data_IF_157197016379
#
_entry.id   IF_157197016379
#
_cell.length_a   1.000
_cell.length_b   1.000
_cell.length_c   1.000
_cell.angle_alpha   90.00
_cell.angle_beta   90.00
_cell.angle_gamma   90.00
#
_symmetry.space_group_name_H-M   'P 1'
#
loop_
_entity.id
_entity.type
_entity.pdbx_description
1 polymer ?
#
# COMPACT_ATOMS: atom_id res chain seq x y z
N UNK A 1 -9.75 27.81 -20.54
CA UNK A 1 -8.08 26.80 -21.37
C UNK A 1 -7.70 26.09 -20.40
N UNK A 2 -8.13 25.49 -19.08
CA UNK A 2 -7.47 24.86 -18.00
C UNK A 2 -7.89 23.87 -17.24
N UNK A 3 -8.92 23.03 -18.16
CA UNK A 3 -9.52 21.64 -17.88
C UNK A 3 -8.73 20.33 -18.38
N UNK A 4 -7.13 20.17 -17.95
CA UNK A 4 -7.37 18.31 -18.33
C UNK A 4 -6.34 17.78 -17.44
N UNK A 5 -5.77 18.43 -16.78
CA UNK A 5 -4.56 18.16 -15.97
C UNK A 5 -5.27 17.56 -14.66
N UNK A 6 -6.42 17.90 -14.03
CA UNK A 6 -7.10 17.10 -12.65
C UNK A 6 -8.76 16.33 -13.49
N UNK A 7 -8.90 15.59 -13.46
CA UNK A 7 -10.44 15.00 -13.21
C UNK A 7 -11.07 14.44 -11.85
N UNK A 8 -12.15 14.71 -11.56
CA UNK A 8 -13.13 14.66 -10.57
C UNK A 8 -14.19 14.44 -10.86
N UNK A 9 -14.64 13.06 -10.54
CA UNK A 9 -15.55 11.89 -10.84
C UNK A 9 -16.68 11.91 -9.66
N UNK A 10 -17.50 12.15 -9.24
CA UNK A 10 -19.10 12.19 -8.43
C UNK A 10 -19.78 11.43 -8.87
N UNK A 11 -20.96 10.59 -8.14
CA UNK A 11 -21.94 9.88 -8.61
C UNK A 11 -22.89 9.65 -7.36
N UNK A 12 -24.21 8.80 -7.52
CA UNK A 12 -25.21 8.69 -6.72
C UNK A 12 -26.00 6.84 -6.95
N UNK A 13 -25.34 6.23 -6.49
CA UNK A 13 -26.08 4.89 -6.77
C UNK A 13 -25.53 3.61 -7.83
N UNK A 14 -24.75 3.08 -7.62
CA UNK A 14 -24.25 1.75 -8.57
C UNK A 14 -23.36 1.14 -7.77
N UNK A 15 -23.01 -0.51 -8.30
CA UNK A 15 -22.31 -1.15 -7.88
C UNK A 15 -20.84 -1.34 -9.15
N UNK A 16 -19.87 -1.03 -8.63
CA UNK A 16 -18.53 -1.47 -9.36
C UNK A 16 -17.54 -2.03 -8.02
N UNK A 17 -16.76 -2.94 -8.65
CA UNK A 17 -15.81 -4.32 -7.66
C UNK A 17 -14.47 -3.63 -8.28
N UNK A 18 -14.10 -3.08 -9.57
CA UNK A 18 -12.60 -2.15 -9.62
C UNK A 18 -12.68 -0.94 -10.21
N UNK A 19 -11.54 -0.43 -9.87
CA UNK A 19 -11.27 0.56 -10.99
C UNK A 19 -11.19 0.77 -12.77
N UNK A 20 -11.05 -0.69 -12.97
CA UNK A 20 -10.98 -0.56 -14.29
C UNK A 20 -12.52 -0.09 -15.04
N UNK A 21 -13.77 -0.58 -14.09
CA UNK A 21 -15.14 -0.16 -14.45
C UNK A 21 -15.44 1.60 -14.71
N UNK A 22 -14.17 2.06 -14.57
CA UNK A 22 -14.07 3.46 -15.21
C UNK A 22 -13.71 4.34 -16.26
N UNK A 23 -13.20 3.80 -17.20
CA UNK A 23 -12.92 4.42 -19.04
C UNK A 23 -13.00 3.82 -19.98
N UNK A 24 -13.04 5.00 -20.76
CA UNK A 24 -14.08 4.61 -22.11
C UNK A 24 -13.00 5.12 -23.36
N UNK A 25 -13.30 4.53 -24.39
CA UNK A 25 -12.23 4.60 -25.64
C UNK A 25 -11.78 5.98 -26.54
N UNK A 26 -12.35 7.04 -25.47
CA UNK A 26 -12.70 8.51 -26.26
C UNK A 26 -12.13 9.79 -25.31
N UNK A 27 -11.29 9.16 -24.18
CA UNK A 27 -10.20 10.56 -23.92
C UNK A 27 -8.85 9.57 -23.46
N UNK A 28 -8.20 10.36 -24.38
CA UNK A 28 -6.83 9.99 -24.37
C UNK A 28 -5.96 10.95 -22.88
N UNK A 29 -5.77 9.84 -21.77
CA UNK A 29 -5.86 10.05 -20.21
C UNK A 29 -3.78 10.51 -20.58
N UNK A 30 -3.34 10.35 -21.14
CA UNK A 30 -2.30 10.26 -21.30
C UNK A 30 -1.95 12.47 -21.01
N UNK A 31 -2.42 12.85 -20.87
CA UNK A 31 -1.82 14.32 -19.77
C UNK A 31 -2.66 14.12 -18.80
N UNK A 32 -3.42 13.40 -17.85
CA UNK A 32 -3.44 13.53 -16.66
C UNK A 32 -2.77 13.46 -16.07
N UNK A 33 -2.60 14.09 -14.88
CA UNK A 33 -1.71 14.02 -13.66
C UNK A 33 -2.77 13.73 -12.27
N UNK A 34 -3.56 14.21 -11.91
CA UNK A 34 -4.59 14.18 -10.79
C UNK A 34 -5.96 13.54 -11.12
N UNK A 35 -5.75 12.19 -10.02
CA UNK A 35 -7.44 11.59 -10.47
C UNK A 35 -7.71 11.80 -9.06
N UNK A 36 -9.15 12.47 -9.05
CA UNK A 36 -9.81 12.20 -7.68
C UNK A 36 -11.07 11.46 -7.99
N UNK A 37 -11.82 10.36 -7.21
CA UNK A 37 -12.71 9.78 -7.44
C UNK A 37 -13.64 9.94 -6.13
N UNK A 38 -14.69 10.07 -6.10
CA UNK A 38 -15.60 10.70 -4.53
C UNK A 38 -16.69 9.76 -4.93
N UNK A 39 -17.31 9.27 -3.83
CA UNK A 39 -18.81 8.90 -3.71
C UNK A 39 -19.05 8.42 -4.99
N UNK A 40 -18.23 7.41 -5.76
CA UNK A 40 -18.39 7.08 -6.95
C UNK A 40 -19.81 6.01 -6.96
N UNK A 41 -20.77 5.43 -7.31
CA UNK A 41 -21.35 4.60 -7.12
C UNK A 41 -22.32 4.29 -8.52
N UNK A 42 -22.65 5.24 -9.36
CA UNK A 42 -23.38 5.08 -10.79
C UNK A 42 -22.77 5.07 -11.67
N UNK A 43 -21.45 4.43 -11.81
CA UNK A 43 -20.70 4.21 -13.09
C UNK A 43 -21.01 2.66 -13.44
N UNK A 44 -22.22 2.41 -13.62
CA UNK A 44 -22.53 1.04 -14.24
C UNK A 44 -21.57 1.17 -16.19
N UNK A 45 -20.82 0.09 -15.52
CA UNK A 45 -20.25 -0.33 -16.90
C UNK A 45 -20.37 0.54 -18.37
N UNK A 46 -19.87 1.45 -18.62
CA UNK A 46 -19.66 2.55 -19.62
C UNK A 46 -18.17 1.65 -20.33
N UNK A 47 -17.86 0.66 -20.00
CA UNK A 47 -16.31 0.35 -20.00
C UNK A 47 -16.17 -1.00 -20.40
N UNK A 48 -15.72 -1.70 -21.50
CA UNK A 48 -16.04 -3.13 -22.17
C UNK A 48 -15.24 -2.89 -23.36
N UNK A 49 -14.02 -3.15 -22.95
CA UNK A 49 -13.22 -3.37 -24.23
C UNK A 49 -11.53 -3.37 -23.63
N UNK A 50 -10.76 -4.14 -24.74
CA UNK A 50 -10.03 -4.18 -24.16
C UNK A 50 -8.61 -3.31 -23.74
N UNK A 51 -7.84 -3.57 -22.78
CA UNK A 51 -6.86 -2.01 -21.95
C UNK A 51 -5.72 -1.89 -23.38
N UNK A 52 -5.90 -1.34 -23.66
CA UNK A 52 -4.63 -0.09 -24.69
C UNK A 52 -3.66 0.46 -23.35
N UNK A 53 -2.71 -0.28 -23.05
CA UNK A 53 -1.97 -0.07 -21.81
C UNK A 53 -1.12 1.56 -22.02
N UNK A 54 -1.74 2.32 -22.60
CA UNK A 54 -0.96 4.14 -22.83
C UNK A 54 -1.85 5.16 -21.77
N UNK A 55 -3.13 4.75 -21.28
CA UNK A 55 -3.68 6.09 -21.01
C UNK A 55 -3.14 6.34 -19.35
N UNK A 56 -2.39 6.08 -18.61
CA UNK A 56 -2.04 6.60 -17.02
C UNK A 56 -1.09 6.74 -17.29
N UNK A 57 0.05 7.00 -18.14
CA UNK A 57 1.56 7.47 -18.39
C UNK A 57 2.10 8.81 -17.35
N UNK A 58 1.11 9.28 -17.39
CA UNK A 58 1.62 10.70 -16.56
C UNK A 58 0.81 10.82 -15.07
N UNK A 59 0.10 9.77 -14.84
CA UNK A 59 -0.56 9.85 -13.60
C UNK A 59 0.37 10.14 -12.34
N UNK A 60 0.26 11.03 -11.61
CA UNK A 60 1.16 11.50 -10.36
C UNK A 60 0.58 11.72 -9.12
N UNK A 61 -1.15 11.51 -9.15
CA UNK A 61 -1.77 11.53 -7.82
C UNK A 61 -2.96 10.72 -8.24
N UNK A 62 -3.29 9.95 -7.31
CA UNK A 62 -4.46 9.06 -7.24
C UNK A 62 -4.96 9.31 -6.09
N UNK A 63 -6.16 10.20 -5.74
CA UNK A 63 -7.12 9.95 -4.62
C UNK A 63 -8.40 9.05 -5.02
N UNK A 64 -8.97 8.26 -3.96
CA UNK A 64 -9.95 7.51 -3.95
C UNK A 64 -10.50 7.29 -2.68
N UNK A 65 -11.92 8.04 -2.21
CA UNK A 65 -12.46 8.35 -1.36
C UNK A 65 -14.29 8.25 -1.41
N UNK A 66 -14.77 8.18 0.20
CA UNK A 66 -15.69 7.35 0.15
C UNK A 66 -16.57 5.97 -0.85
N UNK A 67 -15.68 5.12 -1.29
CA UNK A 67 -16.20 4.28 -1.99
C UNK A 67 -16.82 3.54 -1.37
N UNK A 68 -17.52 2.95 -0.65
CA UNK A 68 -17.90 1.97 0.11
C UNK A 68 -18.08 0.58 -0.47
N UNK A 69 -18.07 0.18 -1.75
CA UNK A 69 -18.61 -1.38 -2.53
C UNK A 69 -16.74 -1.15 -3.27
N UNK A 70 -16.01 -0.65 -3.19
CA UNK A 70 -14.67 -0.83 -4.09
C UNK A 70 -14.20 -1.74 -3.04
N UNK A 71 -13.93 -3.07 -3.94
CA UNK A 71 -12.69 -4.34 -3.40
C UNK A 71 -11.85 -4.18 -3.57
N UNK A 72 -11.49 -3.93 -4.83
CA UNK A 72 -9.97 -3.82 -5.14
C UNK A 72 -9.36 -2.00 -5.97
N UNK A 73 -8.08 -1.73 -5.75
CA UNK A 73 -8.04 -0.38 -6.25
C UNK A 73 -7.86 -0.26 -7.72
N UNK A 74 -6.87 -1.24 -7.52
CA UNK A 74 -6.26 -1.71 -9.36
C UNK A 74 -6.61 -2.96 -9.73
N UNK A 75 -6.49 -3.42 -10.55
CA UNK A 75 -6.41 -4.65 -11.56
C UNK A 75 -4.81 -4.69 -11.67
N UNK A 76 -4.26 -5.94 -11.97
CA UNK A 76 -2.80 -6.07 -12.18
C UNK A 76 -2.46 -5.28 -13.52
N UNK A 77 -3.11 -5.32 -14.32
CA UNK A 77 -2.93 -4.77 -15.68
C UNK A 77 -2.84 -3.02 -15.37
N UNK A 78 -3.47 -2.56 -14.70
CA UNK A 78 -3.61 -1.26 -14.39
C UNK A 78 -1.99 -0.77 -13.20
N UNK A 79 -1.94 -2.03 -12.51
CA UNK A 79 -0.56 -1.98 -11.51
C UNK A 79 0.43 -1.97 -12.16
N UNK A 80 0.52 -2.35 -13.05
CA UNK A 80 1.75 -2.66 -13.95
C UNK A 80 1.96 -1.24 -14.79
N UNK A 81 1.18 -0.37 -15.24
CA UNK A 81 1.19 0.50 -15.99
C UNK A 81 1.03 2.12 -15.00
N UNK A 82 1.75 2.77 -14.00
CA UNK A 82 1.41 3.69 -13.34
C UNK A 82 3.03 4.36 -13.05
N UNK A 83 3.75 4.70 -13.97
CA UNK A 83 5.42 4.55 -13.89
C UNK A 83 5.36 6.17 -13.60
N UNK A 84 4.68 6.99 -13.17
CA UNK A 84 4.73 8.55 -12.57
C UNK A 84 3.74 8.84 -11.64
N UNK A 85 3.11 7.55 -10.99
CA UNK A 85 2.19 7.58 -9.62
C UNK A 85 3.10 8.14 -8.69
N UNK A 86 2.95 9.08 -8.29
CA UNK A 86 3.64 9.28 -6.99
C UNK A 86 3.08 9.42 -5.23
N UNK A 87 1.72 9.84 -5.69
CA UNK A 87 1.17 9.85 -4.58
C UNK A 87 -0.39 9.19 -4.70
N UNK A 88 -0.15 8.48 -3.43
CA UNK A 88 -1.97 7.63 -3.45
C UNK A 88 -2.69 7.69 -2.46
N UNK A 89 -3.62 8.36 -2.55
CA UNK A 89 -4.52 8.39 -0.96
C UNK A 89 -5.98 7.26 -1.04
N UNK A 90 -6.05 7.20 -0.36
CA UNK A 90 -7.50 6.04 -0.06
C UNK A 90 -8.17 6.17 1.08
N UNK A 91 -9.39 6.66 0.94
CA UNK A 91 -10.11 7.02 2.46
C UNK A 91 -11.50 6.95 2.33
N UNK A 92 -12.10 6.00 3.69
CA UNK A 92 -13.03 5.50 3.62
C UNK A 92 -13.99 5.01 2.64
N UNK A 93 -13.28 4.04 2.18
CA UNK A 93 -13.83 2.72 1.57
C UNK A 93 -14.15 1.57 2.09
N UNK A 94 -15.19 1.89 2.79
CA UNK A 94 -15.56 0.06 3.94
C UNK A 94 -14.89 -1.18 3.22
N UNK A 95 -16.04 -1.51 2.20
CA UNK A 95 -15.16 -2.87 1.55
C UNK A 95 -14.12 -3.24 1.08
N UNK A 96 -13.12 -2.35 1.01
CA UNK A 96 -11.56 -2.56 -0.01
C UNK A 96 -11.41 -3.72 0.98
N UNK A 97 -10.35 -4.38 0.59
CA UNK A 97 -10.63 -5.60 0.76
C UNK A 97 -8.56 -6.21 0.80
N UNK A 98 -8.26 -5.43 -0.58
CA UNK A 98 -6.54 -5.97 -1.36
C UNK A 98 -6.71 -4.22 -2.18
N UNK A 99 -5.65 -3.58 -2.54
CA UNK A 99 -4.79 -2.74 -3.25
C UNK A 99 -5.23 -3.03 -4.74
N UNK A 100 -4.43 -4.51 -4.62
CA UNK A 100 -4.51 -5.09 -6.10
C UNK A 100 -4.86 -6.48 -6.24
N UNK A 101 -5.69 -6.55 -7.17
CA UNK A 101 -6.43 -7.69 -7.27
C UNK A 101 -5.90 -8.95 -7.60
N UNK A 102 -5.85 -10.11 -6.99
CA UNK A 102 -5.41 -11.37 -7.32
C UNK A 102 -5.67 -11.37 -8.99
N UNK A 103 -4.63 -12.02 -9.54
CA UNK A 103 -4.20 -12.35 -11.36
C UNK A 103 -4.86 -13.82 -10.96
N UNK A 104 -6.23 -13.91 -11.93
CA UNK A 104 -6.73 -14.80 -11.70
C UNK A 104 -7.16 -15.72 -13.26
N UNK A 105 -6.26 -14.88 -13.95
CA UNK A 105 -6.47 -15.78 -15.68
C UNK A 105 -4.60 -15.97 -16.16
N UNK A 106 -4.41 -16.90 -16.27
CA UNK A 106 -2.85 -16.92 -16.75
C UNK A 106 -2.54 -16.51 -18.28
N UNK A 107 -2.25 -15.03 -18.22
CA UNK A 107 -2.01 -14.31 -19.53
C UNK A 107 -0.51 -13.89 -19.36
N UNK A 108 0.02 -13.78 -20.91
CA UNK A 108 1.43 -13.16 -21.10
C UNK A 108 2.10 -12.15 -20.23
N UNK A 109 1.44 -11.51 -19.63
CA UNK A 109 1.83 -10.42 -18.41
C UNK A 109 2.25 -10.71 -17.26
N UNK A 110 2.04 -12.15 -16.70
CA UNK A 110 2.61 -12.37 -15.39
C UNK A 110 3.60 -12.56 -15.17
N UNK A 111 4.87 -12.40 -16.12
CA UNK A 111 5.87 -12.03 -15.95
C UNK A 111 6.73 -10.87 -16.14
N UNK A 112 5.68 -9.80 -15.73
CA UNK A 112 6.45 -8.71 -15.35
C UNK A 112 5.97 -8.44 -13.43
N UNK A 113 7.05 -8.06 -12.63
CA UNK A 113 6.46 -7.43 -11.58
C UNK A 113 5.74 -6.02 -11.57
N UNK A 114 4.62 -6.30 -10.87
CA UNK A 114 3.92 -4.81 -10.26
C UNK A 114 4.89 -3.86 -9.70
N UNK A 115 4.94 -2.45 -9.96
CA UNK A 115 6.27 -1.79 -9.70
C UNK A 115 5.71 -0.41 -9.48
N UNK A 116 5.95 0.36 -8.72
CA UNK A 116 5.83 1.34 -8.62
C UNK A 116 6.97 2.48 -8.49
N UNK A 117 7.44 2.40 -9.47
CA UNK A 117 9.25 3.64 -9.37
C UNK A 117 9.43 4.85 -8.51
N UNK A 118 8.27 5.46 -8.43
CA UNK A 118 8.23 6.94 -8.69
C UNK A 118 6.77 7.11 -6.98
N UNK A 119 6.82 5.85 -6.77
CA UNK A 119 5.48 6.36 -5.17
C UNK A 119 6.14 6.43 -4.05
N UNK A 120 5.89 7.83 -3.82
CA UNK A 120 6.78 8.58 -2.77
C UNK A 120 5.81 8.64 -1.56
N UNK A 121 4.19 8.68 -1.66
CA UNK A 121 3.52 9.39 -0.37
C UNK A 121 1.88 7.90 -0.19
N UNK A 122 2.04 7.37 0.58
CA UNK A 122 0.51 6.29 0.58
C UNK A 122 -0.21 6.61 2.11
N UNK A 123 -1.11 7.08 1.60
CA UNK A 123 -2.04 7.26 2.94
C UNK A 123 -3.39 6.21 2.79
N UNK A 124 -3.15 5.58 3.80
CA UNK A 124 -5.20 4.87 3.74
C UNK A 124 -5.59 5.36 5.11
N UNK A 125 -6.97 6.13 5.26
CA UNK A 125 -7.74 5.79 6.35
C UNK A 125 -8.81 5.54 6.16
N UNK A 126 -9.15 5.09 7.16
CA UNK A 126 -10.66 4.40 7.54
C UNK A 126 -11.30 3.25 6.36
N UNK A 127 -10.40 2.64 5.91
CA UNK A 127 -10.90 1.28 5.35
C UNK A 127 -10.41 0.08 6.02
N UNK A 128 -11.85 -0.05 6.54
CA UNK A 128 -11.86 -1.42 7.90
C UNK A 128 -12.04 -2.50 7.51
N UNK A 129 -11.99 -2.71 5.98
CA UNK A 129 -11.85 -4.27 5.75
C UNK A 129 -10.61 -4.81 4.94
N UNK A 130 -9.59 -3.90 4.70
CA UNK A 130 -8.61 -3.75 4.16
C UNK A 130 -7.77 -5.02 4.86
N UNK A 131 -7.24 -6.13 4.10
CA UNK A 131 -6.10 -7.12 4.86
C UNK A 131 -4.91 -7.28 4.59
N UNK A 132 -4.48 -6.45 3.50
CA UNK A 132 -3.12 -6.17 3.40
C UNK A 132 -3.05 -4.87 2.22
N UNK A 133 -1.63 -4.54 2.11
CA UNK A 133 -1.67 -3.11 0.91
C UNK A 133 -0.90 -4.30 -0.23
N UNK A 134 0.19 -4.88 -0.20
CA UNK A 134 0.91 -5.10 -1.46
C UNK A 134 1.39 -6.40 -1.05
N UNK A 135 1.45 -7.20 -2.26
CA UNK A 135 2.57 -8.45 -2.00
C UNK A 135 3.90 -7.84 -1.82
N UNK A 136 4.48 -9.30 -0.83
CA UNK A 136 6.23 -8.52 -0.27
C UNK A 136 7.08 -8.48 -1.79
N UNK A 137 6.90 -8.99 -2.58
CA UNK A 137 7.75 -9.21 -3.97
C UNK A 137 7.90 -7.71 -4.09
N UNK A 138 6.47 -6.63 -4.23
CA UNK A 138 6.72 -5.20 -4.36
C UNK A 138 7.10 -4.47 -3.22
N UNK A 139 7.37 -4.89 -2.32
CA UNK A 139 8.34 -4.10 -1.02
C UNK A 139 9.95 -4.67 -1.77
N UNK A 140 10.18 -5.52 -2.38
CA UNK A 140 11.53 -6.04 -2.72
C UNK A 140 12.04 -5.35 -4.04
N UNK A 141 12.11 -3.67 -3.38
CA UNK A 141 12.89 -3.43 -5.22
C UNK A 141 11.66 -2.96 -6.00
N UNK A 142 10.25 -2.23 -5.66
CA UNK A 142 9.09 -2.24 -6.49
C UNK A 142 8.74 -1.14 -5.22
N UNK A 143 9.16 -1.03 -4.48
CA UNK A 143 8.56 1.18 -3.74
C UNK A 143 9.82 1.55 -3.48
N UNK A 144 11.21 1.90 -3.93
CA UNK A 144 12.19 2.35 -3.36
C UNK A 144 11.97 3.80 -3.15
N UNK A 145 10.88 4.30 -3.29
CA UNK A 145 11.58 5.85 -3.52
C UNK A 145 10.36 6.32 -2.52
N UNK A 146 9.56 5.22 -1.82
CA UNK A 146 8.25 5.54 -0.87
C UNK A 146 9.14 6.58 -0.05
N UNK A 147 8.68 7.57 0.46
CA UNK A 147 8.83 8.60 1.27
C UNK A 147 7.88 8.59 2.69
N UNK A 148 6.38 8.14 2.40
CA UNK A 148 5.60 8.18 3.57
C UNK A 148 4.51 6.85 3.13
N UNK A 149 4.28 6.58 4.63
CA UNK A 149 3.59 5.21 4.92
C UNK A 149 2.65 5.77 6.27
N UNK A 150 1.17 5.99 5.68
CA UNK A 150 0.39 6.48 6.43
C UNK A 150 -0.80 4.94 6.96
N UNK A 151 -1.07 4.45 7.57
CA UNK A 151 -2.57 3.74 8.02
C UNK A 151 -2.96 4.23 9.04
N UNK A 152 -4.09 4.29 8.85
CA UNK A 152 -5.17 4.58 10.07
C UNK A 152 -7.05 4.45 9.86
N UNK A 153 -7.00 4.02 11.35
CA UNK A 153 -8.64 3.13 11.12
C UNK A 153 -8.89 1.99 10.10
N UNK A 154 -8.03 1.02 10.03
CA UNK A 154 -7.70 0.03 8.91
C UNK A 154 -7.59 -1.59 9.69
N UNK A 155 -8.70 -1.37 10.51
CA UNK A 155 -8.82 -1.78 11.20
C UNK A 155 -8.67 -3.45 10.97
N UNK A 156 -9.35 -4.76 9.84
CA UNK A 156 -8.96 -5.68 9.77
C UNK A 156 -7.63 -5.68 8.70
N UNK A 157 -6.81 -5.00 8.84
CA UNK A 157 -5.40 -5.09 8.07
C UNK A 157 -4.39 -6.15 9.15
N UNK A 158 -4.25 -7.42 8.67
CA UNK A 158 -3.54 -8.86 8.94
C UNK A 158 -2.04 -8.21 8.69
N UNK A 159 -1.73 -7.97 7.42
CA UNK A 159 -0.16 -7.79 7.08
C UNK A 159 -0.38 -6.34 6.15
N UNK A 160 0.90 -5.71 6.77
CA UNK A 160 1.32 -4.20 5.96
C UNK A 160 1.66 -5.06 4.48
N UNK A 161 2.41 -5.79 4.33
CA UNK A 161 3.17 -6.85 3.08
C UNK A 161 2.71 -8.26 3.43
N UNK A 162 1.84 -8.22 2.31
CA UNK A 162 1.40 -10.04 2.22
C UNK A 162 2.51 -11.05 1.94
N UNK A 163 2.73 -11.89 2.44
CA UNK A 163 3.78 -13.20 1.62
C UNK A 163 3.46 -13.80 0.98
N UNK A 164 3.91 -14.68 -0.05
CA UNK A 164 3.75 -15.20 -1.11
C UNK A 164 3.10 -16.50 -0.68
N UNK A 165 2.60 -17.11 -0.94
CA UNK A 165 2.01 -18.53 -0.60
C UNK A 165 2.76 -19.98 -0.40
N UNK A 166 4.18 -18.99 -1.47
CA UNK A 166 5.03 -20.49 -1.71
C UNK A 166 6.87 -20.15 -0.90
N UNK A 167 7.27 -19.27 -0.22
CA UNK A 167 8.28 -18.77 0.28
C UNK A 167 8.08 -18.97 1.60
N UNK A 168 8.23 -20.71 2.12
CA UNK A 168 8.48 -20.84 3.60
C UNK A 168 10.22 -21.19 3.66
N UNK A 169 10.93 -20.53 3.66
CA UNK A 169 12.45 -21.12 4.02
C UNK A 169 12.64 -20.54 5.34
N UNK A 170 12.57 -21.47 6.39
CA UNK A 170 12.93 -21.47 7.76
C UNK A 170 13.64 -21.87 8.10
N UNK A 171 15.39 -21.14 7.10
CA UNK A 171 16.67 -20.96 7.94
C UNK A 171 17.22 -19.70 7.64
N UNK A 172 17.00 -18.56 6.99
CA UNK A 172 17.66 -17.06 7.23
C UNK A 172 16.43 -16.03 6.65
N UNK A 173 16.93 -15.30 7.38
CA UNK A 173 15.90 -13.66 7.73
C UNK A 173 16.29 -13.27 6.41
N UNK A 174 15.26 -12.61 5.43
CA UNK A 174 15.47 -11.60 4.10
C UNK A 174 15.22 -10.07 4.42
N UNK A 175 16.11 -9.98 4.29
CA UNK A 175 16.26 -8.37 4.65
C UNK A 175 15.61 -7.53 3.27
N UNK A 176 14.85 -6.66 3.43
CA UNK A 176 14.31 -5.52 2.65
C UNK A 176 14.97 -4.34 2.92
N UNK A 177 15.07 -3.78 2.14
CA UNK A 177 15.41 -2.01 2.29
C UNK A 177 14.02 -0.97 1.88
N UNK A 178 13.62 0.01 2.86
CA UNK A 178 12.52 0.96 1.94
C UNK A 178 13.88 2.02 2.49
N UNK A 179 14.62 2.60 1.20
CA UNK A 179 15.76 3.10 1.77
C UNK A 179 15.41 4.92 2.04
N UNK A 180 13.95 5.37 1.26
CA UNK A 180 13.31 6.75 1.45
C UNK A 180 12.72 6.57 2.31
N UNK A 181 12.23 6.25 3.47
CA UNK A 181 11.12 6.35 4.01
C UNK A 181 11.42 6.94 5.43
N UNK A 182 10.67 8.38 5.36
CA UNK A 182 10.97 9.20 6.54
C UNK A 182 10.01 9.14 7.09
N UNK A 183 8.89 8.94 7.24
CA UNK A 183 7.72 9.02 7.90
C UNK A 183 6.88 7.50 7.80
N UNK A 184 6.39 6.91 8.62
CA UNK A 184 5.66 5.42 9.32
C UNK A 184 4.67 5.75 10.05
N UNK A 185 3.26 5.68 9.96
CA UNK A 185 2.08 5.93 11.12
C UNK A 185 1.39 4.53 10.80
N UNK A 186 1.57 4.08 11.83
CA UNK A 186 -0.04 2.65 11.81
C UNK A 186 -0.52 3.28 13.38
N UNK A 187 -2.16 3.64 13.00
CA UNK A 187 -3.00 4.69 14.04
C UNK A 187 -3.93 4.02 13.75
N UNK A 188 -4.70 3.12 15.30
CA UNK A 188 -5.87 2.85 15.71
C UNK A 188 -6.28 1.54 14.64
N UNK A 189 -5.42 0.18 14.81
CA UNK A 189 -5.38 -1.20 14.06
C UNK A 189 -5.60 -2.17 15.43
N UNK A 190 -6.65 -2.34 15.66
CA UNK A 190 -6.93 -2.93 17.36
C UNK A 190 -6.81 -4.66 16.80
N UNK A 191 -7.04 -5.10 15.42
CA UNK A 191 -6.89 -6.46 15.44
C UNK A 191 -5.45 -6.47 15.74
N UNK A 192 -4.85 -8.39 15.29
CA UNK A 192 -3.45 -8.41 14.85
C UNK A 192 -2.53 -8.24 13.69
N UNK A 193 -1.95 -7.64 13.77
CA UNK A 193 -1.20 -7.05 12.42
C UNK A 193 0.17 -7.14 12.59
N UNK A 194 0.83 -7.71 11.68
CA UNK A 194 2.20 -7.67 10.90
C UNK A 194 2.75 -6.56 10.27
N UNK A 195 3.67 -6.13 10.09
CA UNK A 195 4.01 -5.24 8.84
C UNK A 195 4.74 -6.29 7.98
N UNK A 196 4.97 -7.78 8.04
CA UNK A 196 5.35 -8.45 7.44
C UNK A 196 4.89 -9.91 7.66
N UNK A 197 5.54 -10.70 6.54
CA UNK A 197 5.65 -12.17 7.46
C UNK A 197 6.77 -12.75 8.25
N UNK A 198 6.76 -13.90 8.57
CA UNK A 198 7.67 -14.27 9.32
C UNK A 198 8.61 -14.36 8.60
N UNK A 199 10.12 -14.31 9.30
CA UNK A 199 11.56 -14.36 8.57
C UNK A 199 11.68 -13.13 7.90
N UNK A 200 10.91 -12.10 7.42
CA UNK A 200 11.22 -10.81 6.91
C UNK A 200 11.69 -9.42 7.87
N UNK A 201 12.60 -8.99 7.89
CA UNK A 201 13.29 -8.19 8.32
C UNK A 201 13.52 -7.02 7.39
N UNK A 202 12.58 -5.21 7.62
CA UNK A 202 12.53 -4.30 6.72
C UNK A 202 13.15 -3.48 8.17
N UNK A 203 14.85 -2.96 7.06
CA UNK A 203 15.15 -1.21 7.40
C UNK A 203 14.87 -0.30 6.40
N UNK A 204 14.48 0.71 8.00
CA UNK A 204 14.12 2.05 7.47
C UNK A 204 15.47 2.91 7.43
N UNK A 205 16.24 3.12 7.17
CA UNK A 205 17.28 4.16 7.21
C UNK A 205 17.48 5.38 7.62
N UNK A 206 16.21 6.23 6.30
CA UNK A 206 16.22 7.55 6.56
C UNK A 206 15.07 8.04 7.24
N UNK A 207 14.18 6.83 8.36
CA UNK A 207 13.41 7.29 8.73
C UNK A 207 13.86 8.32 10.25
N UNK A 208 12.56 9.47 9.82
CA UNK A 208 12.91 10.69 10.77
C UNK A 208 11.68 10.46 12.20
N UNK A 209 10.68 10.01 11.61
CA UNK A 209 9.46 9.73 12.19
C UNK A 209 8.72 8.42 12.29
N UNK A 210 8.75 7.74 13.27
CA UNK A 210 7.93 6.30 13.26
C UNK A 210 6.76 6.05 14.43
N UNK A 211 5.59 6.45 14.35
CA UNK A 211 4.45 6.88 15.06
C UNK A 211 3.35 5.36 14.86
N UNK A 212 3.61 4.25 15.74
CA UNK A 212 2.63 3.31 15.95
C UNK A 212 1.89 3.39 17.50
N UNK A 213 0.57 4.01 17.29
CA UNK A 213 -0.22 4.21 18.33
C UNK A 213 -1.62 3.93 18.11
N UNK A 214 -2.39 3.04 19.45
CA UNK A 214 -3.41 2.77 19.17
C UNK A 214 -3.32 0.80 19.03
N UNK A 215 -2.80 0.49 18.45
CA UNK A 215 -2.21 -1.06 17.87
C UNK A 215 -1.93 -1.67 18.77
N UNK A 216 -2.79 -2.38 19.84
CA UNK A 216 -2.36 -2.83 21.31
C UNK A 216 -1.85 -4.60 20.89
N UNK A 217 -2.18 -4.96 19.61
CA UNK A 217 -1.97 -6.41 18.87
C UNK A 217 -1.22 -6.48 17.72
N UNK A 218 -0.29 -5.20 17.89
CA UNK A 218 0.76 -5.65 16.68
C UNK A 218 1.94 -6.57 17.00
N UNK A 219 2.42 -7.40 15.90
CA UNK A 219 3.02 -8.24 15.94
C UNK A 219 4.43 -8.36 16.10
N UNK A 220 4.94 -6.84 14.72
CA UNK A 220 5.95 -6.62 14.30
C UNK A 220 6.85 -5.57 15.60
N UNK A 221 8.53 -6.79 15.86
CA UNK A 221 8.85 -5.80 16.66
C UNK A 221 9.76 -4.84 16.01
N UNK A 222 9.70 -3.44 16.71
CA UNK A 222 10.20 -1.95 16.25
C UNK A 222 11.87 -1.99 17.00
N UNK A 223 12.64 -1.65 16.31
CA UNK A 223 13.78 -1.38 16.87
C UNK A 223 14.53 -0.44 16.33
N UNK A 224 16.00 0.19 17.04
CA UNK A 224 16.69 1.30 16.51
C UNK A 224 18.45 0.98 16.80
N UNK A 225 19.09 0.68 15.59
CA UNK A 225 20.39 0.50 15.85
C UNK A 225 21.36 1.93 16.17
N UNK A 226 22.27 1.17 16.26
CA UNK A 226 23.65 2.90 16.24
C UNK A 226 23.80 4.08 15.42
N UNK A 227 23.17 3.03 14.35
CA UNK A 227 23.53 3.96 12.71
C UNK A 227 22.05 4.88 12.87
N UNK A 228 21.52 4.66 13.86
CA UNK A 228 19.66 5.52 13.67
C UNK A 228 18.58 4.76 12.61
N UNK A 229 19.25 3.86 12.40
CA UNK A 229 18.09 2.68 11.09
C UNK A 229 17.33 2.26 12.37
N UNK A 230 15.80 2.55 12.18
CA UNK A 230 14.85 1.67 12.10
C UNK A 230 14.53 0.27 11.34
N UNK A 231 14.46 -0.58 12.34
CA UNK A 231 14.07 -2.02 12.01
C UNK A 231 13.03 -2.65 12.40
N UNK A 232 12.08 -3.03 11.41
CA UNK A 232 10.71 -3.60 11.78
C UNK A 232 11.10 -5.51 11.15
N UNK A 233 10.93 -6.32 12.15
CA UNK A 233 10.78 -7.49 12.33
C UNK A 233 9.76 -8.39 13.31
N UNK A 234 9.11 -9.33 11.96
CA UNK A 234 8.18 -9.92 12.27
C UNK A 234 8.77 -11.49 12.71
N UNK A 235 8.67 -12.36 13.96
CA UNK A 235 9.42 -13.08 14.21
C UNK A 235 8.76 -14.38 14.85
N UNK A 236 8.87 -15.16 14.74
CA UNK A 236 7.90 -16.58 15.20
C UNK A 236 7.98 -15.97 17.19
N UNK A 237 6.71 -16.36 17.52
CA UNK A 237 6.90 -16.08 19.30
C UNK A 237 7.89 -16.89 20.07
N UNK A 238 8.78 -16.66 20.17
CA UNK A 238 10.01 -17.20 21.16
C UNK A 238 11.49 -17.33 20.79
N UNK A 239 11.83 -16.81 19.49
CA UNK A 239 13.05 -15.38 19.43
C UNK A 239 12.90 -14.35 20.17
N UNK A 240 13.56 -14.16 22.05
CA UNK A 240 14.18 -12.99 22.05
C UNK A 240 15.87 -13.06 21.37
N UNK A 241 15.88 -12.82 20.28
CA UNK A 241 17.29 -12.53 20.16
C UNK A 241 17.42 -10.88 20.16
N UNK A 242 17.72 -10.47 21.28
CA UNK A 242 18.45 -9.04 22.12
C UNK A 242 19.05 -9.01 20.78
N UNK A 243 18.81 -8.09 19.65
CA UNK A 243 20.18 -7.79 18.88
C UNK A 243 21.18 -6.83 19.53
N UNK A 244 22.15 -7.26 20.23
CA UNK A 244 23.02 -6.37 20.80
C UNK A 244 23.29 -5.35 20.32
N UNK A 245 23.12 -4.03 20.80
CA UNK A 245 23.13 -2.90 20.39
C UNK A 245 22.10 -2.41 19.45
N UNK A 246 20.76 -2.69 19.63
CA UNK A 246 19.78 -2.19 18.88
C UNK A 246 18.66 -1.82 20.63
N UNK A 247 18.13 -0.49 20.56
CA UNK A 247 17.08 0.05 21.39
C UNK A 247 15.75 -1.06 20.75
N UNK A 248 15.33 -1.73 21.66
CA UNK A 248 13.65 -2.04 21.53
C UNK A 248 12.47 -1.45 21.86
N UNK A 249 11.29 -1.56 20.61
CA UNK A 249 10.21 -1.11 21.72
C UNK A 249 9.18 -1.60 21.95
N UNK A 250 8.44 -1.85 23.39
CA UNK A 250 7.27 -2.32 23.56
C UNK A 250 6.06 -2.57 22.91
N UNK A 251 6.32 -4.16 21.98
CA UNK A 251 4.67 -4.55 21.42
C UNK A 251 3.35 -4.53 22.50
N UNK A 252 2.98 -3.35 21.21
CA UNK A 252 1.62 -3.07 21.59
C UNK A 252 0.97 -1.99 22.63
N UNK A 253 2.37 -1.22 22.90
CA UNK A 253 2.12 0.23 23.39
C UNK A 253 1.95 1.39 22.49
N UNK A 254 2.13 2.28 22.80
CA UNK A 254 2.00 3.58 22.16
C UNK A 254 3.45 3.77 21.30
N UNK A 255 3.88 3.88 20.81
CA UNK A 255 5.41 4.24 19.88
C UNK A 255 5.74 4.92 19.17
N UNK A 256 6.07 6.16 19.79
CA UNK A 256 6.68 7.28 18.90
C UNK A 256 8.20 7.93 19.07
N UNK A 257 8.28 7.62 18.05
CA UNK A 257 10.15 8.19 17.91
C UNK A 257 10.23 9.37 16.52
N UNK A 258 11.12 9.84 16.98
CA UNK A 258 11.89 11.06 15.94
C UNK A 258 13.15 11.00 16.07
N UNK A 259 13.78 10.84 14.74
CA UNK A 259 14.86 11.15 14.44
C UNK A 259 15.72 12.38 14.86
N UNK A 260 16.22 12.60 15.75
CA UNK A 260 17.23 13.45 16.36
C UNK A 260 18.96 13.78 15.35
#
# INVERSE_FOLDING_TARGET
MTEKFVLEMRGETSTISNFEELFDFRYNLSSLKILNLSELTELRVIWSAPIQVDYFENLYQLIVQDYRRLRYTFSPTIARNLPQLSRLGIYNCEELEQLIEKDQTPSQHHLQPICFPNLKQITIKRCENLKCLFPITLADGGLQKLEELTLSGVFKLEQVFEGDEGYVSKVEEKVIHLPQLGFLELDGIPNPVSFSPVGYHFVFQSLCSLEVTYCPNITTRFSVDSEKSVHARTQASQSVDEVNGETTFPIGSNMVWYKN
#
